data_IF_339492570675
#
_entry.id   IF_339492570675
#
_cell.length_a   1.000
_cell.length_b   1.000
_cell.length_c   1.000
_cell.angle_alpha   90.00
_cell.angle_beta   90.00
_cell.angle_gamma   90.00
#
_symmetry.space_group_name_H-M   'P 1'
#
loop_
_entity.id
_entity.type
_entity.pdbx_description
1 polymer ?
#
# COMPACT_ATOMS: atom_id res chain seq x y z
N UNK A 1 -27.90 -1.61 10.15
CA UNK A 1 -26.73 -1.91 8.76
C UNK A 1 -26.07 -2.89 9.32
N UNK A 2 -24.66 -3.10 8.33
CA UNK A 2 -23.83 -4.22 8.16
C UNK A 2 -23.17 -3.69 9.59
N UNK A 3 -22.81 -2.11 9.83
CA UNK A 3 -22.00 -1.53 10.71
C UNK A 3 -22.92 -2.07 12.18
N UNK A 4 -23.95 -1.93 12.06
CA UNK A 4 -24.82 -1.78 13.64
C UNK A 4 -25.20 -3.48 14.03
N UNK A 5 -24.42 -4.62 12.91
CA UNK A 5 -24.51 -5.57 13.17
C UNK A 5 -23.12 -5.74 13.78
N UNK A 6 -22.30 -5.66 13.00
CA UNK A 6 -20.75 -6.08 13.26
C UNK A 6 -20.56 -5.63 14.84
N UNK A 7 -20.71 -3.90 15.71
CA UNK A 7 -20.74 -3.25 16.35
C UNK A 7 -21.42 -4.31 17.87
N UNK A 8 -22.45 -4.95 17.65
CA UNK A 8 -23.11 -5.88 18.58
C UNK A 8 -21.92 -7.06 18.67
N UNK A 9 -21.51 -7.73 17.69
CA UNK A 9 -20.29 -8.92 17.91
C UNK A 9 -19.07 -8.98 19.24
N UNK A 10 -19.85 -10.26 20.10
CA UNK A 10 -19.26 -10.26 21.04
C UNK A 10 -17.58 -10.91 20.98
N UNK A 11 -16.93 -11.08 21.20
CA UNK A 11 -15.91 -12.12 22.07
C UNK A 11 -16.41 -13.55 21.92
N UNK A 12 -17.30 -13.78 22.62
CA UNK A 12 -18.16 -15.15 22.76
C UNK A 12 -18.51 -15.21 21.86
N UNK A 13 -19.32 -14.60 20.76
CA UNK A 13 -19.62 -15.25 19.51
C UNK A 13 -18.35 -15.29 18.38
N UNK A 14 -17.65 -15.00 18.72
CA UNK A 14 -16.51 -14.97 17.67
C UNK A 14 -15.32 -16.49 18.08
N UNK A 15 -15.88 -16.54 19.42
CA UNK A 15 -15.28 -17.71 19.99
C UNK A 15 -16.31 -19.06 19.14
N UNK A 16 -16.87 -19.19 20.06
CA UNK A 16 -18.21 -20.07 19.84
C UNK A 16 -18.03 -20.52 18.05
N UNK A 17 -18.34 -19.34 16.89
CA UNK A 17 -18.12 -19.61 15.59
C UNK A 17 -16.78 -19.96 15.19
N UNK A 18 -15.49 -19.68 16.05
CA UNK A 18 -14.07 -20.43 15.72
C UNK A 18 -14.21 -21.86 16.23
N UNK A 19 -15.00 -21.92 17.45
CA UNK A 19 -15.01 -23.45 17.76
C UNK A 19 -16.15 -24.38 17.06
N UNK A 20 -16.87 -23.32 16.33
CA UNK A 20 -18.24 -24.26 15.87
C UNK A 20 -17.08 -25.16 13.96
N UNK A 21 -16.46 -24.04 13.05
CA UNK A 21 -16.10 -23.84 12.04
C UNK A 21 -14.43 -24.32 11.57
N UNK A 22 -13.89 -24.18 12.88
CA UNK A 22 -12.67 -24.43 12.40
C UNK A 22 -12.02 -25.44 13.38
N UNK A 23 -12.54 -26.76 12.82
CA UNK A 23 -12.37 -28.08 13.35
C UNK A 23 -11.64 -28.74 12.08
N UNK A 24 -11.13 -30.55 12.45
CA UNK A 24 -10.76 -31.05 11.47
C UNK A 24 -11.19 -31.38 10.07
N UNK A 25 -12.45 -30.69 9.94
CA UNK A 25 -13.18 -30.71 8.32
C UNK A 25 -12.12 -29.50 7.44
N UNK A 26 -11.17 -29.45 7.30
CA UNK A 26 -10.33 -28.36 6.59
C UNK A 26 -9.73 -29.48 5.25
N UNK A 27 -9.10 -29.03 4.27
CA UNK A 27 -8.14 -29.26 3.12
C UNK A 27 -7.01 -28.72 2.72
N UNK A 28 -6.52 -29.38 2.43
CA UNK A 28 -4.80 -29.03 2.95
C UNK A 28 -3.94 -29.28 0.84
N UNK A 29 -4.45 -28.29 0.18
CA UNK A 29 -2.82 -28.02 -0.65
C UNK A 29 -1.85 -28.02 -0.65
N UNK A 30 -0.98 -29.07 -1.08
CA UNK A 30 0.20 -28.54 -1.38
C UNK A 30 0.87 -28.01 -2.35
N UNK A 31 1.47 -27.09 -2.48
CA UNK A 31 2.20 -26.80 -3.79
C UNK A 31 3.80 -26.74 -4.06
N UNK A 32 4.49 -28.29 -4.72
CA UNK A 32 5.62 -28.49 -4.62
C UNK A 32 6.34 -27.68 -5.98
N UNK A 33 7.84 -27.81 -5.83
CA UNK A 33 8.12 -27.47 -7.21
C UNK A 33 8.58 -28.94 -7.81
N UNK A 34 8.20 -28.36 -9.25
CA UNK A 34 8.74 -29.94 -9.84
C UNK A 34 7.53 -30.15 -10.91
N UNK A 35 7.19 -31.41 -11.84
CA UNK A 35 6.32 -31.64 -12.78
C UNK A 35 6.09 -32.88 -12.14
N UNK A 36 4.57 -33.14 -12.27
CA UNK A 36 3.72 -33.66 -11.73
C UNK A 36 3.18 -35.11 -12.65
N UNK A 37 4.27 -36.03 -12.93
CA UNK A 37 3.77 -36.87 -13.86
C UNK A 37 3.00 -37.73 -14.03
N UNK A 38 2.13 -37.59 -13.18
CA UNK A 38 0.68 -38.23 -12.51
C UNK A 38 -0.72 -37.25 -12.64
N UNK A 39 -0.26 -36.44 -12.92
CA UNK A 39 -1.48 -35.39 -13.26
C UNK A 39 -2.57 -36.12 -13.95
N UNK A 40 -3.77 -36.33 -13.65
CA UNK A 40 -4.85 -36.31 -15.22
C UNK A 40 -4.93 -34.94 -15.63
N UNK A 41 -5.01 -35.64 -17.08
CA UNK A 41 -5.20 -34.47 -18.32
C UNK A 41 -6.63 -34.38 -18.43
N UNK A 42 -7.13 -33.54 -17.66
CA UNK A 42 -8.81 -32.87 -18.39
C UNK A 42 -8.61 -32.79 -19.54
N UNK A 43 -9.46 -33.36 -20.24
CA UNK A 43 -10.24 -32.26 -21.48
C UNK A 43 -11.01 -31.50 -21.51
N UNK A 44 -10.27 -29.64 -22.62
CA UNK A 44 -11.71 -29.32 -21.98
C UNK A 44 -12.96 -29.40 -23.01
N UNK A 45 -14.15 -29.23 -22.25
CA UNK A 45 -15.26 -29.80 -22.68
C UNK A 45 -15.39 -28.58 -23.78
N UNK A 46 -16.22 -29.02 -25.03
CA UNK A 46 -16.28 -28.13 -25.79
C UNK A 46 -17.61 -27.45 -25.43
N UNK A 47 -17.09 -25.95 -25.15
CA UNK A 47 -17.53 -24.67 -24.96
C UNK A 47 -18.75 -24.13 -26.06
N UNK A 48 -20.05 -24.13 -26.31
CA UNK A 48 -20.83 -23.44 -27.15
C UNK A 48 -20.00 -22.33 -27.28
N UNK A 49 -20.38 -21.53 -27.95
CA UNK A 49 -20.01 -20.05 -28.82
C UNK A 49 -21.36 -19.13 -28.00
N UNK A 50 -21.71 -18.29 -27.13
CA UNK A 50 -22.81 -17.68 -26.84
C UNK A 50 -22.34 -16.28 -27.34
N UNK A 51 -23.33 -16.40 -28.69
CA UNK A 51 -22.86 -15.14 -29.52
C UNK A 51 -23.62 -14.35 -28.82
N UNK A 52 -22.85 -12.69 -28.30
CA UNK A 52 -23.00 -11.58 -27.84
C UNK A 52 -23.86 -10.44 -28.57
N UNK A 53 -24.97 -10.61 -28.88
CA UNK A 53 -25.72 -9.43 -29.72
C UNK A 53 -25.79 -8.11 -28.43
N UNK A 54 -24.31 -7.41 -29.57
CA UNK A 54 -24.00 -5.85 -28.53
C UNK A 54 -24.73 -4.59 -29.02
N UNK A 55 -25.31 -5.25 -29.91
CA UNK A 55 -26.22 -4.23 -30.77
C UNK A 55 -27.70 -3.83 -29.70
N UNK A 56 -27.89 -4.67 -29.41
CA UNK A 56 -29.36 -5.04 -28.36
C UNK A 56 -29.42 -4.46 -26.71
N UNK A 57 -29.55 -3.21 -26.69
CA UNK A 57 -29.92 -2.52 -25.40
C UNK A 57 -31.06 -3.09 -25.13
N UNK A 58 -31.14 -3.35 -23.39
CA UNK A 58 -32.09 -3.63 -22.27
C UNK A 58 -33.52 -2.50 -22.63
N UNK A 59 -34.79 -2.76 -22.41
CA UNK A 59 -35.31 -1.35 -22.20
C UNK A 59 -34.86 -0.46 -20.75
N UNK A 60 -34.34 -0.99 -19.74
CA UNK A 60 -34.04 -0.64 -18.86
C UNK A 60 -32.79 0.74 -19.03
N UNK A 61 -31.84 -0.37 -19.84
CA UNK A 61 -30.71 0.47 -20.44
C UNK A 61 -31.38 1.81 -21.35
N UNK A 62 -31.75 1.44 -22.27
CA UNK A 62 -32.71 2.32 -22.97
C UNK A 62 -33.01 3.76 -22.32
N UNK A 63 -34.02 3.33 -21.22
CA UNK A 63 -34.67 4.48 -20.03
C UNK A 63 -33.43 5.49 -19.51
N UNK A 64 -32.38 4.19 -18.48
CA UNK A 64 -30.94 5.32 -18.41
C UNK A 64 -30.37 5.91 -19.97
N UNK A 65 -30.31 5.53 -20.81
CA UNK A 65 -29.36 6.53 -21.54
C UNK A 65 -30.28 7.58 -22.60
N UNK A 66 -31.72 7.51 -22.09
CA UNK A 66 -32.23 8.69 -22.67
C UNK A 66 -32.55 9.39 -21.11
N UNK A 67 -32.30 9.18 -20.50
CA UNK A 67 -32.78 9.91 -19.33
C UNK A 67 -31.89 11.87 -19.58
N UNK A 68 -32.44 12.19 -19.13
CA UNK A 68 -31.88 14.13 -19.14
C UNK A 68 -31.43 13.88 -17.47
N UNK A 69 -29.58 13.68 -17.65
CA UNK A 69 -29.55 14.03 -16.69
C UNK A 69 -28.76 15.84 -16.53
N UNK A 70 -28.59 16.41 -15.33
CA UNK A 70 -28.38 17.27 -15.53
C UNK A 70 -26.95 17.64 -15.07
N UNK A 71 -25.91 17.98 -15.95
CA UNK A 71 -24.79 18.26 -16.06
C UNK A 71 -24.31 18.39 -14.21
N UNK A 72 -23.07 17.46 -14.06
CA UNK A 72 -22.64 17.90 -12.63
C UNK A 72 -21.60 19.19 -12.82
N UNK A 73 -21.78 20.41 -12.80
CA UNK A 73 -20.38 21.06 -12.59
C UNK A 73 -19.12 21.24 -11.62
N UNK A 74 -18.19 21.12 -12.11
CA UNK A 74 -16.58 20.96 -11.35
C UNK A 74 -17.08 21.81 -10.42
N UNK A 75 -16.45 21.96 -9.09
CA UNK A 75 -16.47 23.08 -8.07
C UNK A 75 -14.57 22.71 -7.63
N UNK A 76 -14.27 23.81 -8.34
CA UNK A 76 -12.42 23.94 -8.42
C UNK A 76 -12.18 24.33 -6.98
N UNK A 77 -11.00 24.25 -6.17
CA UNK A 77 -10.79 24.40 -5.28
C UNK A 77 -9.93 25.64 -5.24
N UNK A 78 -10.20 26.98 -4.59
CA UNK A 78 -8.97 28.11 -4.61
C UNK A 78 -8.35 28.14 -3.42
N UNK A 79 -7.15 28.16 -3.46
CA UNK A 79 -6.36 27.93 -2.66
C UNK A 79 -5.99 29.12 -2.16
N UNK A 80 -6.13 30.39 -2.31
CA UNK A 80 -6.49 31.45 -1.45
C UNK A 80 -7.80 31.37 -0.06
N UNK A 81 -8.45 30.81 -0.63
CA UNK A 81 -9.88 30.71 0.29
C UNK A 81 -10.62 29.26 1.01
N UNK A 82 -10.09 28.09 0.22
CA UNK A 82 -10.40 26.86 0.39
C UNK A 82 -9.17 26.37 1.25
N UNK A 83 -8.20 26.58 1.19
CA UNK A 83 -7.22 26.44 2.52
C UNK A 83 -5.87 27.04 3.19
N UNK A 84 -6.14 27.04 4.23
CA UNK A 84 -5.73 27.94 5.55
C UNK A 84 -3.83 27.60 5.31
N UNK A 85 -2.95 28.44 4.89
CA UNK A 85 -1.66 28.60 5.25
C UNK A 85 -0.91 29.45 6.82
N UNK A 86 -0.21 28.59 7.15
CA UNK A 86 0.60 28.48 8.22
C UNK A 86 1.89 28.14 8.25
N UNK A 87 2.91 28.31 9.08
CA UNK A 87 4.31 27.97 9.55
C UNK A 87 4.40 26.91 10.56
N UNK A 88 5.40 25.95 10.60
CA UNK A 88 5.43 25.30 11.75
C UNK A 88 7.03 25.79 12.00
N UNK A 89 7.17 25.28 12.95
CA UNK A 89 8.90 25.42 14.02
C UNK A 89 9.69 25.66 12.69
N UNK A 90 10.73 26.37 12.57
CA UNK A 90 11.53 26.30 11.98
C UNK A 90 11.05 26.90 10.16
N UNK A 91 10.18 27.56 10.37
CA UNK A 91 9.65 28.00 9.26
C UNK A 91 9.28 27.05 7.91
N UNK A 92 8.99 25.62 8.37
CA UNK A 92 8.13 24.73 7.28
C UNK A 92 6.59 25.19 6.94
N UNK A 93 6.50 25.55 5.46
CA UNK A 93 5.31 26.07 5.28
C UNK A 93 3.81 24.27 5.45
N UNK A 94 2.74 25.40 6.06
CA UNK A 94 1.65 24.27 6.38
C UNK A 94 0.61 24.91 5.33
N UNK A 95 0.03 23.18 4.56
CA UNK A 95 -1.44 23.94 4.29
C UNK A 95 -2.05 23.05 5.26
N UNK A 96 -3.34 23.78 5.28
CA UNK A 96 -4.39 23.32 6.20
C UNK A 96 -5.65 23.49 5.86
N UNK A 97 -6.96 22.31 5.78
CA UNK A 97 -7.97 21.79 5.31
C UNK A 97 -8.53 21.43 6.55
N UNK A 98 -9.84 21.76 7.14
CA UNK A 98 -10.64 21.24 8.10
C UNK A 98 -11.07 19.97 7.42
N UNK A 99 -11.28 18.85 7.67
CA UNK A 99 -12.55 17.92 7.43
C UNK A 99 -13.44 18.31 8.21
N UNK A 100 -14.69 18.41 7.30
CA UNK A 100 -16.39 18.63 8.05
C UNK A 100 -16.70 17.37 7.74
N UNK A 101 -16.32 16.50 6.93
CA UNK A 101 -17.42 15.15 6.76
C UNK A 101 -17.38 14.12 7.76
N UNK A 102 -16.36 13.73 8.41
CA UNK A 102 -15.87 12.96 9.66
C UNK A 102 -14.82 13.26 10.47
N UNK A 103 -14.40 12.41 11.12
CA UNK A 103 -13.74 12.99 12.29
C UNK A 103 -11.94 12.26 11.85
N UNK A 104 -12.16 12.10 10.84
CA UNK A 104 -10.18 11.31 10.17
C UNK A 104 -9.64 12.63 9.87
N UNK A 105 -8.39 12.49 9.97
CA UNK A 105 -7.26 13.56 9.64
C UNK A 105 -6.48 12.36 8.62
N UNK A 106 -5.95 13.11 7.65
CA UNK A 106 -4.73 13.10 6.99
C UNK A 106 -3.44 14.20 6.91
N UNK A 107 -2.24 13.31 7.75
CA UNK A 107 -0.92 14.70 7.63
C UNK A 107 -0.14 13.93 6.80
N UNK A 108 0.29 14.84 6.30
CA UNK A 108 1.35 14.39 5.01
C UNK A 108 2.52 15.69 5.40
N UNK A 109 3.74 14.66 5.56
CA UNK A 109 5.06 15.26 5.31
C UNK A 109 5.66 15.39 4.10
N UNK A 110 6.24 16.69 3.12
CA UNK A 110 6.51 16.63 2.24
C UNK A 110 8.47 16.87 1.76
N UNK A 111 8.91 15.72 2.10
CA UNK A 111 10.65 16.22 1.50
C UNK A 111 11.01 15.83 0.69
N UNK A 112 11.63 17.44 0.01
CA UNK A 112 12.04 17.46 -1.28
C UNK A 112 13.89 16.68 -1.59
N UNK A 113 13.53 15.30 -1.12
CA UNK A 113 14.58 14.09 -1.86
C UNK A 113 13.69 13.01 -1.76
N UNK A 114 14.43 12.67 -2.89
CA UNK A 114 13.08 11.41 -3.56
C UNK A 114 14.75 10.03 -4.01
N UNK A 115 14.06 9.24 -4.73
CA UNK A 115 14.87 7.96 -4.97
C UNK A 115 16.14 8.23 -6.49
N UNK A 116 16.20 9.56 -7.16
CA UNK A 116 16.99 10.29 -7.87
C UNK A 116 17.83 10.45 -7.36
N UNK A 117 17.85 11.18 -5.78
CA UNK A 117 19.14 11.56 -5.40
C UNK A 117 19.19 10.54 -4.14
N UNK A 118 18.75 9.63 -3.67
CA UNK A 118 19.25 8.47 -3.00
C UNK A 118 18.30 7.04 -3.28
N UNK A 119 19.30 6.50 -4.24
CA UNK A 119 18.89 5.31 -4.57
C UNK A 119 18.62 4.18 -3.50
N UNK A 120 19.51 4.24 -2.07
CA UNK A 120 19.11 3.19 -1.08
C UNK A 120 17.77 3.81 -0.55
N UNK A 121 17.06 4.92 -0.53
CA UNK A 121 15.56 5.39 -0.39
C UNK A 121 14.60 4.71 0.10
N UNK A 122 14.48 4.01 -1.04
CA UNK A 122 13.16 3.01 -1.13
C UNK A 122 13.72 1.44 -0.58
N UNK A 123 14.85 1.05 0.06
CA UNK A 123 15.22 0.03 0.98
C UNK A 123 15.05 0.58 2.33
N UNK A 124 15.67 1.19 2.24
CA UNK A 124 15.66 2.28 3.88
C UNK A 124 14.06 2.57 4.31
N UNK A 125 13.32 2.60 3.46
CA UNK A 125 11.95 2.90 3.70
C UNK A 125 10.78 1.45 4.38
N UNK A 126 11.38 0.49 2.89
CA UNK A 126 11.06 -0.61 3.18
C UNK A 126 11.58 -1.79 4.78
N UNK A 127 13.14 -1.07 5.40
CA UNK A 127 13.38 -1.53 5.91
C UNK A 127 12.84 -1.19 7.55
N UNK A 128 12.50 0.14 7.36
CA UNK A 128 11.71 0.90 8.90
C UNK A 128 10.49 0.00 9.13
N UNK A 129 9.89 -0.65 8.14
CA UNK A 129 8.85 -1.20 8.56
C UNK A 129 9.53 -2.16 9.49
N UNK A 130 10.01 -3.12 9.40
CA UNK A 130 10.85 -3.85 10.51
C UNK A 130 11.25 -3.69 11.52
N UNK A 131 11.91 -2.41 12.09
CA UNK A 131 12.40 -1.71 13.24
C UNK A 131 11.11 -1.53 14.29
N UNK A 132 11.52 -1.29 15.04
CA UNK A 132 11.20 -0.83 16.58
C UNK A 132 12.20 0.41 17.27
N UNK A 133 11.98 0.45 18.57
CA UNK A 133 12.78 1.79 19.11
C UNK A 133 13.44 1.08 20.31
N UNK A 134 14.16 1.65 20.83
CA UNK A 134 14.72 0.88 22.29
C UNK A 134 13.95 0.27 23.15
N UNK A 135 12.47 0.97 22.76
CA UNK A 135 11.29 0.10 24.32
C UNK A 135 10.53 -0.18 23.41
N UNK A 136 10.38 -0.03 22.57
CA UNK A 136 8.97 -0.94 21.68
C UNK A 136 9.78 -1.60 20.58
N UNK A 137 9.47 -3.11 20.17
CA UNK A 137 9.38 -3.93 18.90
C UNK A 137 8.38 -3.52 17.80
N UNK A 138 8.79 -4.02 16.63
CA UNK A 138 8.28 -3.61 15.70
C UNK A 138 6.71 -4.41 15.66
N UNK A 139 6.30 -5.13 16.51
CA UNK A 139 5.18 -5.88 16.90
C UNK A 139 3.95 -4.82 17.47
N UNK A 140 4.86 -4.48 18.63
CA UNK A 140 4.35 -3.30 19.56
C UNK A 140 4.15 -2.05 18.76
N UNK A 141 4.93 -1.51 18.24
CA UNK A 141 4.69 -0.08 17.38
C UNK A 141 3.54 -0.40 16.50
N UNK A 142 3.59 -1.60 16.02
CA UNK A 142 2.20 -1.82 15.03
C UNK A 142 1.11 -1.70 15.62
N UNK A 143 0.84 -1.97 16.93
CA UNK A 143 0.33 -2.90 18.06
C UNK A 143 -0.58 -0.73 18.27
N UNK A 144 0.16 -0.64 18.40
CA UNK A 144 0.19 0.91 19.35
C UNK A 144 -0.18 1.90 18.08
N UNK A 145 0.13 1.50 17.00
CA UNK A 145 -0.82 2.46 15.88
C UNK A 145 -2.21 2.08 15.45
N UNK A 146 -2.40 0.48 15.56
CA UNK A 146 -3.63 -0.05 15.67
C UNK A 146 -4.45 0.51 16.85
N UNK A 147 -4.32 0.34 18.23
CA UNK A 147 -4.78 0.84 18.95
C UNK A 147 -4.88 2.36 19.38
N UNK A 148 -4.86 3.39 18.48
CA UNK A 148 -4.60 4.89 18.09
C UNK A 148 -5.69 4.23 17.10
N UNK A 149 -6.28 3.66 16.51
CA UNK A 149 -7.07 4.09 15.39
C UNK A 149 -6.30 4.61 14.15
N UNK A 150 -5.13 4.74 13.51
CA UNK A 150 -3.89 5.46 13.23
C UNK A 150 -2.49 4.41 12.42
N UNK A 151 -2.49 4.94 10.96
CA UNK A 151 -1.27 4.09 10.35
C UNK A 151 -0.74 5.33 9.90
N UNK A 152 0.23 5.14 9.61
CA UNK A 152 1.54 5.64 8.70
C UNK A 152 2.26 5.23 6.97
N UNK A 153 2.20 5.93 6.43
CA UNK A 153 3.10 5.38 5.38
C UNK A 153 3.99 6.31 5.11
N UNK A 154 5.40 5.50 4.47
CA UNK A 154 6.37 6.52 3.85
C UNK A 154 6.45 5.91 2.48
N UNK A 155 6.28 7.29 0.98
CA UNK A 155 6.44 6.75 0.06
C UNK A 155 7.37 7.66 -0.77
N UNK A 156 8.88 7.16 -1.26
CA UNK A 156 9.87 7.39 -1.68
C UNK A 156 9.48 7.74 -3.19
N UNK A 157 8.99 8.78 -4.15
CA UNK A 157 9.01 9.04 -4.97
C UNK A 157 10.25 9.56 -5.74
N UNK A 158 10.47 9.73 -7.12
CA UNK A 158 11.51 9.97 -8.08
C UNK A 158 12.56 11.19 -7.05
N UNK A 159 11.56 12.75 -6.83
CA UNK A 159 12.13 13.47 -6.62
C UNK A 159 11.66 13.94 -4.80
N UNK A 160 10.70 13.29 -4.64
CA UNK A 160 9.80 13.72 -3.10
C UNK A 160 9.67 12.56 -2.65
N UNK A 161 9.76 12.59 -1.13
CA UNK A 161 9.63 11.65 -0.06
C UNK A 161 7.97 12.21 0.63
N UNK A 162 7.17 11.25 0.33
CA UNK A 162 5.67 11.76 1.43
C UNK A 162 5.76 10.77 2.65
N UNK A 163 6.05 11.32 3.77
CA UNK A 163 5.17 10.35 5.01
C UNK A 163 3.93 11.01 5.18
N UNK A 164 3.30 10.21 5.59
CA UNK A 164 1.99 10.33 5.81
C UNK A 164 1.24 9.37 6.74
N UNK A 165 0.72 10.35 8.03
CA UNK A 165 -0.08 9.60 8.81
C UNK A 165 -1.61 10.00 9.01
N UNK A 166 -2.18 8.93 9.80
CA UNK A 166 -3.59 9.24 8.76
C UNK A 166 -4.30 8.23 10.08
N UNK A 167 -5.87 8.36 10.36
CA UNK A 167 -6.24 8.09 11.19
C UNK A 167 -7.61 9.03 12.08
N UNK A 168 -7.99 8.69 13.20
CA UNK A 168 -8.72 8.89 13.92
C UNK A 168 -8.17 10.65 14.47
N UNK A 169 -8.72 12.02 13.88
CA UNK A 169 -8.23 13.14 14.37
C UNK A 169 -7.85 12.86 15.94
N UNK A 170 -8.80 12.83 16.76
CA UNK A 170 -8.54 12.93 18.48
C UNK A 170 -7.24 12.36 18.84
N UNK A 171 -6.66 11.17 18.18
CA UNK A 171 -5.21 10.42 18.00
C UNK A 171 -4.18 10.89 17.39
N UNK A 172 -4.33 12.28 16.57
CA UNK A 172 -3.29 12.60 15.86
C UNK A 172 -1.81 13.09 16.32
N UNK A 173 -1.99 13.79 17.62
CA UNK A 173 -0.80 14.35 18.32
C UNK A 173 0.13 12.99 18.84
N UNK A 174 -0.93 12.33 19.34
CA UNK A 174 0.22 10.42 20.01
C UNK A 174 0.65 9.92 18.93
N UNK A 175 -0.58 9.58 17.48
CA UNK A 175 0.34 8.95 16.52
C UNK A 175 1.70 9.76 15.35
N UNK A 176 1.92 11.30 15.86
CA UNK A 176 2.93 12.20 15.55
C UNK A 176 3.96 11.93 16.62
N UNK A 177 3.81 11.76 17.53
CA UNK A 177 5.08 11.48 18.83
C UNK A 177 5.33 9.97 18.40
N UNK A 178 4.48 9.13 18.21
CA UNK A 178 5.27 8.03 17.97
C UNK A 178 5.92 7.48 16.50
N UNK A 179 5.52 8.13 15.69
CA UNK A 179 6.02 8.08 14.53
C UNK A 179 7.27 8.85 14.50
N UNK A 180 7.26 9.54 15.21
CA UNK A 180 8.91 10.52 15.44
C UNK A 180 9.46 9.87 16.43
N UNK A 181 9.24 9.01 17.20
CA UNK A 181 10.01 8.55 17.94
C UNK A 181 10.65 7.02 17.48
N UNK A 182 9.81 6.75 16.53
CA UNK A 182 10.24 5.68 15.53
C UNK A 182 11.36 6.47 14.38
N UNK A 183 11.27 6.99 14.09
CA UNK A 183 12.39 7.78 13.33
C UNK A 183 13.61 8.01 14.04
N UNK A 184 13.47 8.55 15.58
CA UNK A 184 14.83 9.17 16.33
C UNK A 184 15.16 7.67 17.33
N UNK A 185 14.70 7.13 17.03
CA UNK A 185 15.29 5.80 18.12
C UNK A 185 14.93 4.85 16.96
N UNK A 186 14.74 4.44 16.02
CA UNK A 186 14.64 3.31 14.87
C UNK A 186 16.16 2.13 15.47
N UNK A 187 15.78 0.90 16.42
CA UNK A 187 16.97 0.12 16.04
C UNK A 187 17.02 -1.08 15.37
N UNK A 188 18.27 -0.60 14.63
CA UNK A 188 19.02 -1.62 13.53
C UNK A 188 18.44 -3.35 13.70
N UNK A 189 18.22 -3.94 12.59
CA UNK A 189 18.34 -5.35 13.10
C UNK A 189 18.98 -6.17 11.79
N UNK A 190 20.38 -6.49 12.06
CA UNK A 190 21.22 -7.31 10.74
C UNK A 190 20.66 -8.07 10.12
N UNK A 191 19.67 -9.23 11.20
CA UNK A 191 19.46 -10.10 10.85
C UNK A 191 18.14 -9.95 9.80
N UNK A 192 17.12 -9.21 10.08
CA UNK A 192 15.85 -9.05 9.09
C UNK A 192 16.35 -8.28 7.78
N UNK A 193 17.62 -7.50 7.97
CA UNK A 193 17.94 -6.57 6.65
C UNK A 193 18.57 -8.21 5.46
N UNK A 194 19.49 -8.78 6.48
CA UNK A 194 19.58 -9.90 5.42
C UNK A 194 18.10 -10.59 4.51
N UNK A 195 17.19 -10.84 5.65
CA UNK A 195 16.36 -11.73 4.76
C UNK A 195 15.69 -10.70 3.86
N UNK A 196 14.99 -9.48 4.34
CA UNK A 196 14.41 -8.45 3.10
C UNK A 196 15.71 -8.63 1.81
N UNK A 197 16.85 -8.15 1.79
CA UNK A 197 18.17 -8.08 0.92
C UNK A 197 17.80 -9.81 0.14
N UNK A 198 17.64 -11.01 0.35
CA UNK A 198 17.42 -12.25 -0.01
C UNK A 198 15.79 -12.32 -0.37
N UNK A 199 14.74 -11.78 -0.06
CA UNK A 199 13.57 -11.08 -0.09
C UNK A 199 13.72 -10.23 -1.76
N UNK A 200 14.23 -8.87 -1.68
CA UNK A 200 14.21 -8.00 -2.89
C UNK A 200 15.03 -8.81 -3.94
N UNK A 201 15.83 -9.60 -3.35
CA UNK A 201 16.72 -10.45 -4.52
C UNK A 201 15.71 -11.30 -5.52
N UNK A 202 14.94 -12.06 -5.13
CA UNK A 202 14.02 -13.39 -5.28
C UNK A 202 12.77 -12.17 -5.78
N UNK A 203 12.01 -11.51 -5.28
CA UNK A 203 11.27 -10.32 -6.41
C UNK A 203 11.97 -9.97 -7.57
N UNK A 204 13.07 -9.83 -7.85
CA UNK A 204 13.86 -9.11 -9.21
C UNK A 204 13.92 -10.21 -10.13
N UNK A 205 14.20 -11.52 -9.45
CA UNK A 205 14.61 -12.69 -10.43
C UNK A 205 12.71 -13.02 -10.88
N UNK A 206 11.96 -13.15 -10.21
CA UNK A 206 10.11 -13.27 -10.53
C UNK A 206 9.94 -11.72 -11.61
N UNK A 207 10.13 -10.80 -11.08
CA UNK A 207 10.05 -9.47 -11.88
C UNK A 207 10.44 -9.84 -13.43
N UNK A 208 12.05 -10.57 -13.99
CA UNK A 208 12.12 -10.63 -14.86
C UNK A 208 11.14 -11.87 -15.58
N UNK A 209 10.81 -12.82 -14.71
CA UNK A 209 9.08 -13.51 -15.75
C UNK A 209 7.94 -12.74 -16.45
N UNK A 210 8.03 -11.12 -15.46
CA UNK A 210 6.68 -10.78 -15.83
C UNK A 210 6.75 -9.87 -17.02
N UNK A 211 5.93 -10.40 -17.87
CA UNK A 211 5.99 -9.82 -19.37
C UNK A 211 5.51 -8.01 -19.27
N UNK A 212 4.93 -7.88 -18.44
CA UNK A 212 4.51 -6.01 -18.26
C UNK A 212 5.10 -5.61 -17.65
N UNK A 213 5.55 -6.45 -16.82
CA UNK A 213 7.05 -5.51 -16.36
C UNK A 213 8.42 -4.99 -16.93
N UNK A 214 8.53 -6.07 -17.67
CA UNK A 214 9.94 -5.80 -18.79
C UNK A 214 9.05 -4.88 -19.55
N UNK A 215 7.46 -4.84 -20.55
CA UNK A 215 7.71 -4.15 -21.20
C UNK A 215 7.38 -2.80 -20.87
N UNK A 216 7.20 -2.40 -19.23
CA UNK A 216 7.51 -1.34 -19.02
C UNK A 216 8.77 -0.80 -18.78
N UNK A 217 9.64 -1.09 -18.15
CA UNK A 217 11.03 -1.01 -18.30
C UNK A 217 11.58 -0.49 -19.59
N UNK A 218 11.48 -1.56 -20.66
CA UNK A 218 11.87 -1.03 -22.48
C UNK A 218 11.17 0.04 -22.55
N UNK A 219 9.64 0.01 -21.97
CA UNK A 219 9.31 1.99 -22.85
C UNK A 219 9.74 2.67 -21.55
N UNK A 220 9.88 2.92 -20.33
CA UNK A 220 10.78 3.85 -19.80
C UNK A 220 12.34 4.10 -20.25
N UNK A 221 12.94 2.64 -20.68
CA UNK A 221 14.53 2.93 -20.82
C UNK A 221 14.47 3.43 -22.57
N UNK A 222 13.45 3.45 -23.46
CA UNK A 222 13.38 4.16 -24.92
C UNK A 222 12.86 5.59 -24.68
N UNK A 223 12.34 6.04 -23.91
CA UNK A 223 11.91 7.18 -23.10
C UNK A 223 13.46 8.10 -22.41
N UNK A 224 13.78 7.78 -21.62
CA UNK A 224 14.96 7.97 -21.02
C UNK A 224 16.16 8.01 -20.82
N UNK A 225 16.37 6.83 -21.79
CA UNK A 225 17.70 5.95 -22.04
C UNK A 225 18.26 5.46 -20.59
N UNK A 226 19.65 5.89 -20.60
CA UNK A 226 20.38 5.08 -19.00
C UNK A 226 20.10 5.57 -18.09
N UNK A 227 19.71 7.08 -18.58
CA UNK A 227 18.83 7.80 -16.68
C UNK A 227 17.21 7.82 -16.46
N UNK A 228 17.02 6.22 -16.99
CA UNK A 228 15.56 6.03 -16.89
C UNK A 228 15.67 5.53 -15.10
N UNK A 229 14.31 5.82 -14.85
CA UNK A 229 13.41 5.12 -13.54
C UNK A 229 14.09 3.67 -13.14
N UNK A 230 13.69 2.64 -14.52
CA UNK A 230 13.92 1.31 -15.13
C UNK A 230 15.64 1.07 -14.50
N UNK A 231 16.68 1.66 -14.59
CA UNK A 231 18.23 1.67 -14.60
C UNK A 231 18.47 2.27 -13.14
N UNK A 232 17.87 3.14 -12.38
CA UNK A 232 18.21 4.12 -11.33
C UNK A 232 17.73 3.60 -10.28
N UNK A 233 18.44 2.79 -10.06
CA UNK A 233 18.15 1.22 -8.25
C UNK A 233 19.61 0.73 -8.25
N UNK A 234 19.53 0.48 -6.97
CA UNK A 234 20.49 -0.50 -6.70
C UNK A 234 21.31 -1.85 -7.49
N UNK A 235 22.60 -2.23 -7.77
CA UNK A 235 22.88 -2.81 -8.18
C UNK A 235 22.65 -4.28 -7.04
N UNK A 236 22.66 -5.82 -7.93
CA UNK A 236 22.45 -6.98 -6.85
C UNK A 236 23.80 -6.38 -5.90
N UNK A 237 25.39 -5.83 -6.40
CA UNK A 237 26.21 -5.83 -5.33
C UNK A 237 25.95 -4.96 -4.56
N UNK A 238 25.64 -3.73 -4.61
CA UNK A 238 25.02 -2.77 -4.11
C UNK A 238 24.23 -3.19 -2.84
N UNK A 239 23.43 -3.44 -3.35
CA UNK A 239 21.61 -4.41 -2.17
C UNK A 239 22.57 -5.62 -1.30
N UNK A 240 23.36 -6.24 -2.05
CA UNK A 240 23.72 -7.51 -0.77
C UNK A 240 25.06 -6.37 -0.01
N UNK A 241 25.76 -5.60 -0.50
CA UNK A 241 26.43 -4.49 0.61
C UNK A 241 25.60 -4.09 1.19
N UNK A 242 25.20 -3.79 1.57
CA UNK A 242 24.02 -2.81 2.60
C UNK A 242 24.18 -3.50 3.75
N UNK A 243 24.42 -2.48 5.02
CA UNK A 243 24.30 -2.05 6.38
C UNK A 243 23.47 -1.51 6.92
N UNK A 244 23.02 -2.52 8.11
CA UNK A 244 21.80 -1.54 8.70
C UNK A 244 22.79 -1.02 9.98
#
# INVERSE_FOLDING_TARGET
>A
SAIDRLSKVTKQELVDFANTYFKDNYAVIYKRMGQDNNAKTISKPSITPIVMNRDVASDFLKEIQGATVKPIEPVFVDFSRDIEKGSAKSNIPVLYKKNTTNDLFVLTYVIEKGNNEDRNLSTAVQYLDYLGTSTLSPVEVKQQFYELACNFAVRPASERTFITISGLAENMGKAMELFESLLADAQANPQVLEFMKADLLTIREDKKLNQQANFTMLLQYGLYGPKSPATNVLSEAELKGLKS
#
